data_IF_088877698469
#
_entry.id   IF_088877698469
#
_cell.length_a   1.000
_cell.length_b   1.000
_cell.length_c   1.000
_cell.angle_alpha   90.00
_cell.angle_beta   90.00
_cell.angle_gamma   90.00
#
_symmetry.space_group_name_H-M   'P 1'
#
loop_
_entity.id
_entity.type
_entity.pdbx_description
1 polymer ?
#
# COMPACT_ATOMS: atom_id res chain seq x y z
N UNK A 1 51.72 75.02 30.17
CA UNK A 1 52.98 76.09 28.92
C UNK A 1 52.42 75.56 27.73
N UNK A 2 52.28 76.79 26.74
CA UNK A 2 51.96 76.89 25.52
C UNK A 2 51.62 76.06 25.03
N UNK A 3 50.56 76.48 23.93
CA UNK A 3 50.52 77.80 22.77
C UNK A 3 49.76 77.56 21.95
N UNK A 4 48.64 77.39 21.28
CA UNK A 4 48.30 77.73 19.95
C UNK A 4 49.57 78.40 18.82
N UNK A 5 49.05 78.02 17.99
CA UNK A 5 47.58 78.14 17.21
C UNK A 5 47.78 77.64 15.96
N UNK A 6 46.25 77.52 14.89
CA UNK A 6 46.58 78.08 13.56
C UNK A 6 46.11 77.99 12.10
N UNK A 7 45.19 78.30 11.68
CA UNK A 7 44.66 78.66 10.39
C UNK A 7 43.85 77.70 9.90
N UNK A 8 42.82 77.63 8.81
CA UNK A 8 41.89 78.05 8.10
C UNK A 8 41.85 78.27 6.69
N UNK A 9 41.19 77.41 6.03
CA UNK A 9 40.86 77.56 4.35
C UNK A 9 39.90 77.13 4.34
N UNK A 10 38.87 77.96 3.76
CA UNK A 10 36.96 77.95 3.67
C UNK A 10 37.51 77.17 2.20
N UNK A 11 36.69 75.84 1.82
CA UNK A 11 36.30 75.44 -0.01
C UNK A 11 34.86 74.95 0.48
N UNK A 12 34.43 75.68 -1.07
CA UNK A 12 33.48 76.14 -1.24
C UNK A 12 32.38 74.90 -1.86
N UNK A 13 31.33 75.34 -1.33
CA UNK A 13 29.85 73.72 -2.17
C UNK A 13 29.62 73.81 -3.46
N UNK A 14 29.84 72.64 -3.48
CA UNK A 14 28.68 72.37 -4.77
C UNK A 14 27.97 71.47 -4.87
N UNK A 15 26.52 71.81 -5.01
CA UNK A 15 25.22 70.92 -4.98
C UNK A 15 25.70 69.49 -5.96
N UNK A 16 25.86 68.34 -5.04
CA UNK A 16 25.44 67.05 -6.46
C UNK A 16 23.97 66.75 -6.32
N UNK A 17 23.25 67.13 -7.85
CA UNK A 17 22.53 66.12 -7.85
C UNK A 17 22.17 64.68 -8.05
N UNK A 18 21.50 64.21 -6.99
CA UNK A 18 21.55 62.85 -6.77
C UNK A 18 19.99 62.63 -7.74
N UNK A 19 20.25 62.02 -8.58
CA UNK A 19 19.13 61.19 -9.35
C UNK A 19 18.86 60.22 -8.80
N UNK A 20 17.90 59.54 -7.53
CA UNK A 20 17.35 58.40 -7.74
C UNK A 20 16.94 57.34 -8.62
N UNK A 21 17.55 56.55 -8.96
CA UNK A 21 16.50 55.67 -9.85
C UNK A 21 16.28 54.45 -9.03
N UNK A 22 15.19 54.76 -8.51
CA UNK A 22 14.14 53.50 -8.22
C UNK A 22 14.13 52.23 -9.06
N UNK A 23 15.23 51.43 -8.59
CA UNK A 23 14.91 49.70 -9.37
C UNK A 23 13.62 49.43 -8.81
N UNK A 24 12.58 49.06 -9.54
CA UNK A 24 11.91 48.45 -8.97
C UNK A 24 11.86 46.79 -9.18
N UNK A 25 12.38 46.18 -8.07
CA UNK A 25 12.37 44.99 -7.72
C UNK A 25 11.02 43.76 -7.87
N UNK A 26 10.63 43.59 -9.60
CA UNK A 26 9.61 43.13 -9.44
C UNK A 26 9.91 41.33 -8.96
N UNK A 27 9.07 40.86 -7.85
CA UNK A 27 9.03 39.61 -7.35
C UNK A 27 9.13 38.50 -8.55
N UNK A 28 9.83 38.37 -9.55
CA UNK A 28 9.97 36.70 -9.96
C UNK A 28 10.75 35.65 -9.32
N UNK A 29 9.46 34.95 -8.19
CA UNK A 29 9.42 33.78 -7.65
C UNK A 29 8.50 33.19 -7.44
N UNK A 30 7.35 33.03 -8.37
CA UNK A 30 6.16 32.33 -8.31
C UNK A 30 6.20 31.00 -9.47
N UNK A 31 6.92 30.92 -10.37
CA UNK A 31 7.01 29.91 -11.54
C UNK A 31 8.12 29.12 -11.26
N UNK A 32 9.18 29.54 -10.52
CA UNK A 32 10.45 28.49 -10.31
C UNK A 32 9.93 27.45 -9.26
N UNK A 33 9.21 27.70 -7.99
CA UNK A 33 8.62 26.84 -7.01
C UNK A 33 7.78 25.65 -7.56
N UNK A 34 6.96 25.77 -8.75
CA UNK A 34 5.80 25.08 -9.21
C UNK A 34 6.34 23.59 -10.05
N UNK A 35 7.38 23.95 -10.99
CA UNK A 35 8.17 23.49 -11.71
C UNK A 35 8.87 22.57 -10.98
N UNK A 36 9.72 22.77 -9.63
CA UNK A 36 10.69 22.30 -8.85
C UNK A 36 9.30 21.29 -8.31
N UNK A 37 8.86 21.53 -7.59
CA UNK A 37 7.83 20.78 -7.08
C UNK A 37 7.18 19.67 -7.76
N UNK A 38 6.85 19.62 -9.22
CA UNK A 38 6.36 18.46 -9.82
C UNK A 38 7.88 17.90 -10.49
N UNK A 39 8.58 18.04 -10.53
CA UNK A 39 10.09 17.46 -10.92
C UNK A 39 10.19 16.66 -9.34
N UNK A 40 10.26 17.27 -8.49
CA UNK A 40 10.26 15.99 -7.10
C UNK A 40 9.45 15.00 -7.18
N UNK A 41 7.72 15.15 -7.32
CA UNK A 41 7.07 14.14 -7.66
C UNK A 41 7.16 13.37 -8.54
N UNK A 42 7.45 13.86 -9.58
CA UNK A 42 8.32 12.67 -10.80
C UNK A 42 9.25 11.59 -10.29
N UNK A 43 10.16 12.49 -9.78
CA UNK A 43 11.24 11.83 -9.18
C UNK A 43 10.77 10.41 -7.85
N UNK A 44 10.07 11.01 -7.54
CA UNK A 44 9.74 10.18 -6.17
C UNK A 44 8.84 8.97 -6.66
N UNK A 45 7.93 9.32 -7.62
CA UNK A 45 7.16 8.17 -8.30
C UNK A 45 8.08 7.02 -9.07
N UNK A 46 9.11 7.49 -10.25
CA UNK A 46 10.04 6.70 -10.81
C UNK A 46 10.75 6.21 -10.10
N UNK A 47 11.38 6.83 -8.97
CA UNK A 47 11.99 6.06 -8.04
C UNK A 47 11.32 4.79 -7.22
N UNK A 48 10.23 5.26 -6.62
CA UNK A 48 9.58 3.93 -6.54
C UNK A 48 8.96 2.96 -7.37
N UNK A 49 9.06 3.15 -8.82
CA UNK A 49 8.30 2.31 -9.87
C UNK A 49 9.32 1.28 -10.56
N UNK A 50 10.33 1.91 -10.47
CA UNK A 50 11.82 1.47 -11.64
C UNK A 50 12.88 1.32 -10.71
N UNK A 51 12.83 1.79 -9.41
CA UNK A 51 13.88 1.86 -8.15
C UNK A 51 14.37 0.05 -8.15
N UNK A 52 15.54 -0.17 -7.66
CA UNK A 52 15.95 -1.51 -7.00
C UNK A 52 16.45 -1.32 -5.63
N UNK A 53 15.48 -1.81 -4.27
CA UNK A 53 15.63 -1.35 -3.00
C UNK A 53 15.16 -2.57 -2.04
N UNK A 54 16.14 -2.50 -1.14
CA UNK A 54 15.83 -3.20 -0.25
C UNK A 54 16.22 -3.02 1.45
N UNK A 55 14.93 -3.34 2.54
CA UNK A 55 15.71 -2.38 3.41
C UNK A 55 14.29 -2.84 4.43
N UNK A 56 14.06 -2.44 5.81
CA UNK A 56 13.10 -2.45 7.16
C UNK A 56 12.09 -1.58 6.93
N UNK A 57 10.94 -2.16 6.67
CA UNK A 57 9.88 -0.76 7.23
C UNK A 57 9.54 -0.36 7.99
N UNK A 58 9.31 0.44 9.04
CA UNK A 58 8.41 0.34 9.87
C UNK A 58 6.89 1.24 9.76
N UNK A 59 5.86 0.92 10.34
CA UNK A 59 4.47 1.36 10.04
C UNK A 59 4.27 1.70 11.63
N UNK A 60 4.04 2.87 12.23
CA UNK A 60 3.21 3.17 13.17
C UNK A 60 2.06 3.99 13.25
N UNK A 61 0.71 3.57 13.86
CA UNK A 61 -0.73 4.31 13.91
C UNK A 61 -1.24 3.98 15.32
N UNK A 62 -1.84 4.51 15.18
CA UNK A 62 -2.85 4.18 16.93
C UNK A 62 -2.96 3.84 17.74
N UNK A 63 -1.36 4.14 18.12
CA UNK A 63 -0.52 3.16 19.36
C UNK A 63 0.47 2.19 18.98
N UNK A 64 -0.11 1.47 17.69
CA UNK A 64 0.46 0.42 17.24
C UNK A 64 1.80 0.73 16.17
N UNK A 65 3.21 -0.57 16.52
CA UNK A 65 3.81 -0.41 16.15
C UNK A 65 3.99 -1.81 14.72
N UNK A 66 4.28 -2.21 14.01
CA UNK A 66 4.61 -3.16 13.16
C UNK A 66 5.71 -3.03 11.82
N UNK A 67 6.81 -3.60 11.97
CA UNK A 67 7.51 -3.85 10.70
C UNK A 67 7.92 -4.72 9.62
N UNK A 68 8.18 -4.82 8.86
CA UNK A 68 8.47 -4.92 7.52
C UNK A 68 9.28 -5.16 6.70
N UNK A 69 10.23 -6.49 6.41
CA UNK A 69 11.43 -6.43 5.59
C UNK A 69 10.72 -6.42 4.31
N UNK A 70 11.20 -5.49 3.28
CA UNK A 70 10.80 -5.02 1.63
C UNK A 70 11.76 -5.46 0.94
N UNK A 71 11.64 -6.07 -0.57
CA UNK A 71 12.35 -6.66 -1.56
C UNK A 71 11.72 -5.87 -2.65
N UNK A 72 12.42 -5.12 -3.18
CA UNK A 72 11.99 -4.30 -4.45
C UNK A 72 12.33 -4.17 -5.75
N UNK A 73 11.92 -4.98 -6.52
CA UNK A 73 13.58 -5.33 -7.99
C UNK A 73 12.39 -4.42 -9.38
N UNK A 74 12.90 -4.23 -10.02
CA UNK A 74 12.45 -4.04 -11.41
C UNK A 74 13.73 -4.17 -12.68
N UNK A 75 13.22 -4.76 -13.41
CA UNK A 75 13.72 -6.07 -14.35
C UNK A 75 13.13 -6.10 -15.66
N UNK A 76 13.53 -4.94 -16.50
CA UNK A 76 12.61 -4.38 -17.75
C UNK A 76 11.49 -3.79 -17.18
N UNK A 77 10.56 -4.19 -17.86
CA UNK A 77 9.25 -4.07 -17.41
C UNK A 77 8.28 -4.54 -16.06
N UNK A 78 9.13 -5.41 -15.59
CA UNK A 78 8.71 -6.34 -14.99
C UNK A 78 9.12 -5.84 -13.49
N UNK A 79 8.16 -6.18 -12.10
CA UNK A 79 7.72 -5.73 -10.81
C UNK A 79 8.06 -6.83 -10.10
N UNK A 80 9.21 -7.43 -9.24
CA UNK A 80 9.18 -8.39 -8.25
C UNK A 80 9.71 -7.59 -6.96
N UNK A 81 7.95 -7.75 -5.82
CA UNK A 81 8.53 -7.74 -4.59
C UNK A 81 8.20 -9.08 -3.75
N UNK A 82 8.43 -8.60 -2.85
CA UNK A 82 8.59 -9.46 -1.76
C UNK A 82 8.72 -8.83 0.12
N UNK A 83 7.64 -9.19 0.39
CA UNK A 83 7.45 -8.36 1.70
C UNK A 83 7.31 -9.70 3.15
N UNK A 84 7.99 -9.34 3.58
CA UNK A 84 7.72 -10.21 5.32
C UNK A 84 7.60 -9.61 6.17
N UNK A 85 6.54 -10.00 7.23
CA UNK A 85 6.10 -9.06 8.19
C UNK A 85 7.31 -9.60 9.48
N UNK A 86 7.50 -8.75 9.91
CA UNK A 86 9.29 -9.33 10.92
C UNK A 86 8.26 -9.06 12.71
N UNK A 87 6.88 -8.93 12.63
CA UNK A 87 6.05 -9.05 13.81
C UNK A 87 4.78 -9.59 13.98
N UNK A 88 4.48 -9.93 15.06
CA UNK A 88 2.65 -10.60 14.77
C UNK A 88 2.76 -11.45 14.48
N UNK A 89 1.67 -12.01 13.44
CA UNK A 89 1.38 -12.92 12.06
C UNK A 89 2.82 -13.00 10.96
N UNK A 90 3.40 -14.13 10.95
CA UNK A 90 4.15 -14.39 9.99
C UNK A 90 3.46 -14.41 8.67
N UNK A 91 3.60 -12.81 8.05
CA UNK A 91 2.90 -12.96 7.09
C UNK A 91 4.00 -12.89 5.85
N UNK A 92 4.06 -13.26 4.76
CA UNK A 92 4.70 -12.97 3.75
C UNK A 92 3.83 -11.99 2.22
N UNK A 93 3.84 -11.56 1.93
CA UNK A 93 3.55 -11.57 -0.02
C UNK A 93 4.43 -11.53 -0.57
N UNK A 94 4.37 -12.05 -1.86
CA UNK A 94 4.80 -11.86 -3.24
C UNK A 94 4.26 -11.27 -4.29
N UNK A 95 4.90 -10.70 -4.96
CA UNK A 95 4.02 -9.92 -6.06
C UNK A 95 5.51 -10.24 -7.26
N UNK A 96 4.62 -10.16 -8.04
CA UNK A 96 5.07 -10.32 -9.80
C UNK A 96 3.96 -9.15 -10.46
N UNK A 97 4.42 -8.10 -10.74
CA UNK A 97 3.45 -7.63 -11.17
C UNK A 97 1.96 -7.37 -11.22
N UNK A 98 0.98 -7.18 -11.39
CA UNK A 98 -0.70 -7.52 -11.30
C UNK A 98 -0.36 -8.51 -9.72
N UNK A 99 0.28 -9.68 -9.82
CA UNK A 99 -0.38 -10.87 -9.16
C UNK A 99 0.05 -10.56 -7.84
N UNK A 100 0.05 -10.84 -6.87
CA UNK A 100 -0.05 -10.99 -5.40
C UNK A 100 -0.31 -12.13 -5.13
N UNK A 101 0.75 -12.94 -4.02
CA UNK A 101 0.29 -14.01 -3.03
C UNK A 101 0.49 -13.81 -1.52
N UNK A 102 -0.26 -13.60 -1.25
CA UNK A 102 -0.06 -13.65 0.30
C UNK A 102 -0.29 -14.81 1.39
N UNK A 103 0.67 -14.88 1.98
CA UNK A 103 1.22 -15.86 2.47
C UNK A 103 1.26 -16.19 4.18
N UNK A 104 0.39 -17.44 4.80
CA UNK A 104 0.45 -17.29 6.30
C UNK A 104 0.74 -18.50 6.34
N UNK A 105 2.21 -18.48 6.66
CA UNK A 105 3.04 -20.41 6.83
C UNK A 105 2.53 -20.98 8.10
N UNK A 106 2.33 -20.33 9.05
CA UNK A 106 1.78 -20.94 10.27
C UNK A 106 0.04 -21.92 10.44
N UNK A 107 -0.99 -21.03 9.36
CA UNK A 107 -1.88 -21.64 9.15
C UNK A 107 -1.89 -22.83 7.68
N UNK A 108 -1.14 -22.57 6.97
CA UNK A 108 -0.81 -23.28 5.70
C UNK A 108 -1.74 -22.84 4.75
N UNK A 109 -2.13 -21.27 4.53
CA UNK A 109 -3.07 -20.32 4.32
C UNK A 109 -2.21 -19.91 2.73
N UNK A 110 -2.55 -20.06 1.16
CA UNK A 110 -1.88 -18.83 0.26
C UNK A 110 -3.18 -18.18 -0.15
N UNK A 111 -3.59 -17.19 -0.28
CA UNK A 111 -4.19 -15.72 -1.32
C UNK A 111 -3.71 -15.65 -2.25
N UNK A 112 -4.34 -16.09 -3.53
CA UNK A 112 -3.74 -15.04 -4.97
C UNK A 112 -4.56 -14.54 -5.72
N UNK A 113 -4.28 -13.54 -5.58
CA UNK A 113 -5.30 -12.34 -6.03
C UNK A 113 -4.71 -11.29 -7.26
N UNK A 114 -5.22 -10.59 -8.19
CA UNK A 114 -4.72 -9.41 -8.92
C UNK A 114 -5.35 -8.09 -8.11
N UNK A 115 -4.03 -7.74 -7.61
CA UNK A 115 -4.58 -5.95 -7.18
C UNK A 115 -3.61 -5.27 -7.82
N UNK A 116 -4.26 -4.19 -8.46
CA UNK A 116 -4.15 -3.17 -8.95
C UNK A 116 -2.53 -2.47 -7.51
N UNK A 117 -2.37 -1.38 -8.72
CA UNK A 117 -0.81 -0.88 -7.79
C UNK A 117 -1.28 0.12 -6.81
N UNK A 118 -2.51 0.56 -6.78
CA UNK A 118 -3.01 1.61 -6.11
C UNK A 118 -3.14 0.97 -4.90
N UNK A 119 -3.09 -0.12 -3.98
CA UNK A 119 -3.96 -0.46 -3.21
C UNK A 119 -2.55 -1.05 -2.00
N UNK A 120 -1.87 -0.14 -1.81
CA UNK A 120 -0.81 -0.32 -1.34
C UNK A 120 -0.83 0.23 0.41
N UNK A 121 -1.45 -0.35 0.98
CA UNK A 121 -1.37 -0.40 2.72
C UNK A 121 -0.27 -0.75 3.26
N UNK A 122 0.50 0.34 3.92
CA UNK A 122 1.36 0.06 4.87
C UNK A 122 2.65 -0.45 4.87
N UNK A 123 2.88 -1.19 3.47
CA UNK A 123 4.30 -2.02 3.19
C UNK A 123 5.06 -2.03 2.02
N UNK A 124 4.39 -0.63 0.90
CA UNK A 124 5.35 -0.18 0.12
C UNK A 124 5.39 1.26 0.10
N UNK A 125 6.53 1.94 -0.58
CA UNK A 125 6.52 3.45 -0.16
C UNK A 125 5.32 4.09 -1.22
N UNK A 126 4.66 5.00 -0.65
CA UNK A 126 3.43 5.62 -1.07
C UNK A 126 3.71 5.94 -2.40
N UNK A 127 2.88 5.71 -3.58
CA UNK A 127 3.11 6.28 -4.93
C UNK A 127 2.49 7.59 -4.65
N UNK A 128 2.98 8.89 -5.49
CA UNK A 128 2.88 10.59 -5.20
C UNK A 128 2.41 10.75 -6.92
N UNK A 129 1.32 10.82 -7.67
CA UNK A 129 1.35 11.29 -8.43
C UNK A 129 1.37 12.36 -8.69
N UNK A 130 1.89 12.97 -9.97
CA UNK A 130 1.95 14.44 -10.39
C UNK A 130 0.78 15.23 -10.24
N UNK A 131 -0.31 14.46 -10.36
CA UNK A 131 -1.67 15.36 -10.23
C UNK A 131 -2.38 15.24 -8.95
N UNK A 132 -1.05 14.80 -7.74
CA UNK A 132 -1.52 15.24 -6.55
C UNK A 132 -1.21 17.14 -6.46
N UNK A 133 -1.18 17.51 -7.09
CA UNK A 133 -0.28 19.31 -6.84
C UNK A 133 -2.05 19.71 -7.15
N UNK A 134 -2.68 19.41 -7.96
CA UNK A 134 -4.35 19.68 -8.13
C UNK A 134 -5.24 20.46 -6.88
N UNK A 135 -4.72 18.84 -6.09
CA UNK A 135 -5.65 19.30 -4.72
C UNK A 135 -4.51 19.67 -3.63
N UNK A 136 -3.49 19.64 -3.68
CA UNK A 136 -1.87 19.99 -2.53
C UNK A 136 -1.13 21.16 -3.04
N UNK A 137 -0.95 21.61 -1.75
CA UNK A 137 0.46 22.60 -2.49
C UNK A 137 1.55 22.16 -1.59
N UNK A 138 2.63 21.69 -2.70
CA UNK A 138 4.10 21.47 -1.80
C UNK A 138 4.94 22.42 -1.58
N UNK A 139 5.37 22.39 -0.55
CA UNK A 139 6.06 22.95 0.75
C UNK A 139 7.40 22.44 0.84
N UNK A 140 8.79 22.93 0.46
CA UNK A 140 9.83 22.26 1.05
C UNK A 140 10.28 22.79 1.79
N UNK A 141 10.32 21.41 3.32
CA UNK A 141 10.68 22.14 4.20
C UNK A 141 12.25 21.95 4.86
N UNK A 142 13.37 21.78 4.18
CA UNK A 142 14.70 21.57 3.97
C UNK A 142 14.98 20.04 4.07
N UNK A 143 16.11 19.90 5.16
CA UNK A 143 16.67 18.65 5.09
C UNK A 143 16.54 17.81 6.34
N UNK A 144 16.76 16.70 5.78
CA UNK A 144 16.75 15.41 7.13
C UNK A 144 17.59 14.54 6.63
N UNK A 145 17.71 13.36 8.06
CA UNK A 145 18.37 12.30 7.60
C UNK A 145 17.40 11.36 8.54
N UNK A 146 17.26 10.03 7.25
CA UNK A 146 16.43 8.74 7.71
C UNK A 146 16.99 7.55 6.89
N UNK A 147 17.07 6.71 8.15
CA UNK A 147 17.97 5.16 7.77
C UNK A 147 19.41 5.46 6.75
N UNK A 148 19.66 6.35 7.39
CA UNK A 148 21.54 6.81 7.36
C UNK A 148 21.70 7.47 6.13
N UNK A 149 19.98 7.95 5.25
CA UNK A 149 20.47 8.68 4.31
C UNK A 149 19.96 10.06 4.04
N UNK A 150 20.95 10.89 3.15
CA UNK A 150 20.49 12.53 2.97
C UNK A 150 18.96 12.26 2.58
N UNK A 151 18.02 13.29 3.23
CA UNK A 151 16.50 13.60 2.50
C UNK A 151 16.17 14.84 2.37
N UNK A 152 15.86 14.82 1.39
CA UNK A 152 14.85 16.25 1.12
C UNK A 152 13.42 16.09 1.62
N UNK A 153 12.93 16.94 2.56
CA UNK A 153 11.37 17.40 3.41
C UNK A 153 10.56 17.98 3.13
N UNK A 154 9.86 17.57 2.34
CA UNK A 154 8.16 18.15 1.73
C UNK A 154 7.34 18.04 2.62
N UNK A 155 6.30 19.44 2.47
CA UNK A 155 5.26 19.01 3.05
C UNK A 155 4.02 19.30 1.87
N UNK A 156 3.15 18.08 1.82
CA UNK A 156 1.97 18.39 1.21
C UNK A 156 0.96 18.95 1.93
N UNK A 157 0.51 20.57 1.81
CA UNK A 157 -1.00 20.52 2.26
C UNK A 157 -2.28 20.91 1.21
N UNK A 158 -2.93 20.17 2.15
CA UNK A 158 -4.38 20.06 1.28
C UNK A 158 -5.11 21.45 0.97
N UNK A 159 -5.64 21.84 0.08
CA UNK A 159 -6.34 22.81 -0.66
C UNK A 159 -7.23 22.92 -0.26
N UNK A 160 -7.87 22.12 0.81
CA UNK A 160 -9.04 22.11 1.24
C UNK A 160 -9.34 20.88 3.00
N UNK A 161 -10.63 20.64 3.11
CA UNK A 161 -10.98 20.57 4.69
C UNK A 161 -11.31 18.66 4.03
N UNK A 162 -10.86 18.18 2.96
CA UNK A 162 -11.36 16.79 2.62
C UNK A 162 -10.21 15.72 2.63
N UNK A 163 -8.98 16.09 2.52
CA UNK A 163 -7.65 15.40 2.91
C UNK A 163 -6.85 15.65 4.33
N UNK A 164 -5.93 14.91 4.47
CA UNK A 164 -4.80 15.01 6.16
C UNK A 164 -3.32 15.73 4.79
N UNK A 165 -2.99 16.70 5.21
CA UNK A 165 -1.32 16.99 4.87
C UNK A 165 -0.80 15.77 5.00
N UNK A 166 0.40 15.79 4.35
CA UNK A 166 1.27 14.82 4.44
C UNK A 166 2.31 15.74 4.50
N UNK A 167 3.70 14.52 4.85
CA UNK A 167 5.03 14.93 5.37
C UNK A 167 5.70 14.07 4.35
N UNK A 168 6.51 14.36 3.64
CA UNK A 168 7.63 13.16 3.17
C UNK A 168 8.67 13.79 2.98
N UNK A 169 9.92 12.77 2.75
CA UNK A 169 11.22 12.33 2.93
C UNK A 169 11.88 11.92 2.19
N UNK A 170 12.20 12.44 0.71
CA UNK A 170 12.69 11.72 -0.12
C UNK A 170 14.21 11.45 -0.75
N UNK A 171 15.10 10.50 -0.64
CA UNK A 171 16.25 10.51 -0.99
C UNK A 171 16.34 11.68 -1.98
N UNK A 172 18.15 12.31 -1.04
CA UNK A 172 17.84 13.00 -2.19
C UNK A 172 19.00 12.87 -3.53
N UNK A 173 19.70 11.62 -3.44
CA UNK A 173 20.30 10.92 -4.46
C UNK A 173 19.21 10.53 -5.55
N UNK A 174 18.37 9.64 -4.76
CA UNK A 174 17.20 9.16 -5.86
C UNK A 174 15.86 9.54 -6.31
N UNK A 175 15.49 9.97 -4.97
CA UNK A 175 14.33 10.52 -4.67
C UNK A 175 13.30 9.72 -4.31
N UNK A 176 13.81 8.37 -4.14
CA UNK A 176 12.99 7.27 -3.31
C UNK A 176 12.28 7.81 -1.82
N UNK A 177 11.32 7.58 -1.76
CA UNK A 177 10.63 8.31 -0.66
C UNK A 177 10.87 7.30 0.71
N UNK A 178 11.79 7.63 1.70
CA UNK A 178 12.58 7.04 2.64
C UNK A 178 11.53 7.34 3.95
N UNK A 179 10.47 8.17 4.25
CA UNK A 179 9.66 8.25 5.04
C UNK A 179 8.10 8.88 4.38
N UNK A 180 6.70 8.87 5.26
CA UNK A 180 6.17 9.89 5.25
C UNK A 180 5.20 9.79 6.07
N UNK A 181 4.69 11.02 6.92
CA UNK A 181 3.72 11.10 7.96
C UNK A 181 2.14 11.66 7.62
N UNK A 182 1.25 11.13 7.93
CA UNK A 182 0.09 11.54 7.54
C UNK A 182 -0.27 12.67 8.67
N UNK A 183 -0.64 13.98 8.73
CA UNK A 183 -0.59 14.84 9.62
C UNK A 183 -2.47 15.25 9.84
N UNK A 184 -2.97 15.14 11.40
CA UNK A 184 -3.65 15.50 11.36
C UNK A 184 -4.05 16.93 11.34
N UNK A 185 -5.73 17.52 11.64
CA UNK A 185 -5.94 19.11 11.15
C UNK A 185 -4.79 19.67 12.78
N UNK A 186 -4.68 20.94 12.26
CA UNK A 186 -3.72 21.53 13.23
C UNK A 186 -4.71 21.75 14.40
N UNK A 187 -4.86 22.03 15.74
CA UNK A 187 -5.10 22.64 16.65
C UNK A 187 -4.83 23.94 16.29
N UNK A 188 -5.60 25.16 17.06
CA UNK A 188 -5.54 26.77 17.30
C UNK A 188 -3.88 26.71 18.06
N UNK A 189 -3.30 27.17 16.98
CA UNK A 189 -2.13 27.71 17.74
C UNK A 189 -0.67 26.23 18.59
N UNK A 190 -1.13 24.95 17.75
CA UNK A 190 -0.11 23.98 18.23
C UNK A 190 0.13 23.25 16.55
N UNK A 191 0.83 22.59 16.84
CA UNK A 191 1.45 21.36 16.13
C UNK A 191 0.64 20.68 14.75
N UNK A 192 0.64 19.97 14.05
CA UNK A 192 -0.49 18.88 13.68
C UNK A 192 0.13 17.65 14.16
N UNK A 193 -0.79 16.76 15.12
CA UNK A 193 -0.59 15.85 15.46
C UNK A 193 0.46 14.84 14.11
N UNK A 194 0.53 13.78 14.48
CA UNK A 194 1.22 12.86 13.30
C UNK A 194 0.17 11.82 13.67
N UNK A 195 -0.49 11.64 12.56
CA UNK A 195 -1.79 10.38 12.71
C UNK A 195 -1.02 8.80 12.67
N UNK A 196 0.21 8.78 11.49
CA UNK A 196 0.55 7.56 11.27
C UNK A 196 1.83 7.63 10.50
N UNK A 197 3.07 7.37 10.57
CA UNK A 197 4.12 7.08 10.31
C UNK A 197 4.44 5.76 9.29
N UNK A 198 4.74 6.11 7.81
CA UNK A 198 5.97 4.92 7.67
C UNK A 198 7.18 5.34 7.16
N UNK A 199 8.30 4.60 7.99
CA UNK A 199 9.51 4.89 7.56
C UNK A 199 10.18 3.81 7.34
N UNK A 200 11.88 3.74 6.72
CA UNK A 200 12.62 3.23 6.77
C UNK A 200 13.49 3.20 8.47
N UNK A 201 14.02 1.95 8.48
CA UNK A 201 14.64 2.04 9.93
C UNK A 201 16.22 1.81 9.08
N UNK A 202 16.29 0.81 7.73
CA UNK A 202 17.48 0.85 7.25
C UNK A 202 17.08 0.56 5.71
N UNK A 203 18.03 0.95 4.55
CA UNK A 203 17.50 1.11 3.59
C UNK A 203 19.05 0.30 2.65
N UNK A 204 18.63 -0.14 1.90
CA UNK A 204 19.83 -0.04 0.72
C UNK A 204 19.55 0.20 -0.83
N UNK A 205 19.58 0.93 -1.36
CA UNK A 205 19.20 1.65 -2.63
C UNK A 205 20.47 0.93 -3.89
N UNK A 206 19.42 0.56 -5.06
CA UNK A 206 20.71 0.33 -6.16
C UNK A 206 20.77 -1.26 -6.08
N UNK A 207 20.50 -2.09 -5.39
CA UNK A 207 20.79 -3.56 -5.05
C UNK A 207 20.85 -4.17 -6.72
N UNK A 208 21.37 -5.40 -6.30
CA UNK A 208 21.21 -6.30 -7.43
C UNK A 208 20.06 -6.66 -7.50
N UNK A 209 19.14 -6.88 -8.82
CA UNK A 209 17.87 -7.53 -8.84
C UNK A 209 17.91 -9.06 -8.72
N UNK A 210 17.31 -9.61 -7.70
CA UNK A 210 17.10 -10.78 -7.31
C UNK A 210 15.55 -12.03 -7.89
N UNK A 211 15.08 -11.70 -8.44
CA UNK A 211 14.00 -11.93 -9.07
C UNK A 211 13.87 -13.95 -9.01
N UNK A 212 14.31 -14.64 -8.82
CA UNK A 212 14.46 -15.93 -8.86
C UNK A 212 13.90 -16.13 -7.16
N UNK A 213 14.23 -15.24 -6.44
CA UNK A 213 13.69 -15.72 -5.04
C UNK A 213 12.57 -15.45 -5.24
N UNK A 214 12.07 -14.57 -5.78
CA UNK A 214 10.41 -14.02 -5.40
C UNK A 214 9.55 -14.95 -6.57
N UNK A 215 10.47 -15.52 -7.49
CA UNK A 215 9.85 -16.57 -8.48
C UNK A 215 9.57 -17.84 -8.17
N UNK A 216 10.67 -18.37 -7.70
CA UNK A 216 10.91 -19.84 -6.95
C UNK A 216 9.82 -19.96 -5.79
N UNK A 217 9.18 -18.39 -5.03
CA UNK A 217 8.26 -18.87 -3.59
C UNK A 217 7.21 -18.99 -4.45
N UNK A 218 6.49 -17.89 -5.82
CA UNK A 218 5.73 -18.50 -6.43
C UNK A 218 5.53 -19.73 -6.40
N UNK A 219 6.57 -20.16 -7.88
CA UNK A 219 6.78 -21.46 -8.39
C UNK A 219 6.24 -22.73 -7.25
N UNK A 220 6.39 -22.50 -5.92
CA UNK A 220 6.26 -23.59 -4.75
C UNK A 220 4.51 -23.39 -4.77
N UNK A 221 4.28 -22.04 -4.09
CA UNK A 221 3.26 -21.97 -3.89
C UNK A 221 2.00 -22.77 -4.45
N UNK A 222 1.96 -22.16 -6.51
CA UNK A 222 1.54 -22.32 -7.66
C UNK A 222 1.34 -24.06 -7.42
N UNK A 223 2.54 -25.04 -7.42
CA UNK A 223 2.70 -26.38 -7.50
C UNK A 223 1.75 -27.30 -6.19
N UNK A 224 1.86 -26.46 -5.50
CA UNK A 224 1.06 -26.90 -4.19
C UNK A 224 -0.06 -26.47 -4.20
N UNK A 225 -0.88 -25.73 -5.54
CA UNK A 225 -2.28 -25.28 -5.51
C UNK A 225 -2.67 -26.24 -6.31
N UNK A 226 -2.12 -26.81 -7.38
CA UNK A 226 -2.51 -27.39 -8.61
C UNK A 226 -1.91 -29.08 -8.41
N UNK A 227 -1.28 -29.42 -6.85
CA UNK A 227 -1.93 -30.88 -6.21
C UNK A 227 -3.34 -30.90 -5.60
N UNK A 228 -3.37 -29.61 -4.73
CA UNK A 228 -4.58 -29.90 -4.09
C UNK A 228 -5.89 -30.08 -5.38
N UNK A 229 -5.81 -29.53 -6.24
CA UNK A 229 -6.78 -29.07 -7.25
C UNK A 229 -7.28 -30.65 -7.79
N UNK A 230 -6.26 -31.45 -8.10
CA UNK A 230 -6.10 -32.92 -8.85
C UNK A 230 -6.16 -33.77 -7.62
N UNK A 231 -6.02 -33.51 -6.49
CA UNK A 231 -6.76 -34.50 -5.20
C UNK A 231 -8.24 -33.98 -5.18
N UNK A 232 -8.74 -33.19 -5.01
CA UNK A 232 -10.22 -33.24 -4.73
C UNK A 232 -10.95 -33.28 -6.09
N UNK A 233 -9.82 -33.33 -7.52
CA UNK A 233 -10.84 -33.85 -9.04
C UNK A 233 -10.85 -35.76 -8.35
N UNK A 234 -9.58 -36.31 -8.42
CA UNK A 234 -9.56 -37.19 -7.88
C UNK A 234 -10.82 -37.73 -6.87
N UNK A 235 -10.67 -37.41 -5.38
CA UNK A 235 -12.10 -37.74 -5.21
C UNK A 235 -13.30 -37.85 -5.47
N UNK A 236 -13.10 -36.26 -6.15
CA UNK A 236 -14.57 -36.19 -6.78
C UNK A 236 -15.26 -37.41 -7.81
N UNK A 237 -13.84 -37.76 -8.77
CA UNK A 237 -14.48 -38.84 -9.88
C UNK A 237 -14.46 -40.13 -8.68
N UNK A 238 -13.50 -40.21 -7.80
CA UNK A 238 -13.93 -41.90 -7.37
C UNK A 238 -15.15 -42.29 -6.57
N UNK A 239 -15.82 -40.67 -6.32
CA UNK A 239 -16.93 -40.87 -5.24
C UNK A 239 -18.16 -41.12 -6.35
N UNK A 240 -18.10 -41.29 -7.48
CA UNK A 240 -18.91 -41.17 -8.71
C UNK A 240 -19.13 -42.57 -9.39
N UNK A 241 -18.10 -43.50 -8.94
CA UNK A 241 -17.91 -44.95 -9.55
C UNK A 241 -17.85 -45.84 -8.04
N UNK A 242 -19.22 -46.51 -7.64
CA UNK A 242 -19.92 -47.39 -6.89
C UNK A 242 -19.86 -48.06 -7.83
N UNK A 243 -19.49 -49.06 -8.38
CA UNK A 243 -19.96 -50.59 -8.78
C UNK A 243 -21.34 -51.30 -8.37
N UNK A 244 -22.40 -51.77 -8.95
CA UNK A 244 -23.20 -52.57 -8.04
C UNK A 244 -22.63 -53.95 -7.85
N UNK A 245 -22.80 -54.51 -6.62
CA UNK A 245 -22.69 -55.35 -5.60
C UNK A 245 -21.99 -56.93 -5.93
N UNK A 246 -21.27 -57.58 -5.42
CA UNK A 246 -21.53 -59.02 -5.30
C UNK A 246 -20.92 -59.30 -4.13
N UNK A 247 -22.40 -59.80 -3.59
CA UNK A 247 -21.96 -60.94 -2.68
C UNK A 247 -21.39 -62.04 -2.57
N UNK A 248 -20.19 -62.33 -1.66
CA UNK A 248 -20.20 -64.10 -1.84
C UNK A 248 -18.83 -64.19 -0.85
N UNK A 249 -19.32 -65.01 -0.12
CA UNK A 249 -18.45 -65.22 1.39
C UNK A 249 -17.19 -65.78 1.19
N UNK A 250 -16.72 -65.40 2.63
CA UNK A 250 -15.44 -65.94 3.38
C UNK A 250 -14.61 -67.00 3.46
N UNK A 251 -13.48 -66.59 3.14
CA UNK A 251 -12.62 -67.97 3.53
C UNK A 251 -11.30 -67.17 4.25
N UNK A 252 -11.19 -67.78 5.44
CA UNK A 252 -9.83 -67.32 6.42
C UNK A 252 -8.43 -68.62 5.72
N UNK A 253 -7.69 -68.38 5.54
CA UNK A 253 -6.51 -69.10 6.11
C UNK A 253 -5.20 -68.70 5.82
N UNK A 254 -4.58 -68.12 6.80
CA UNK A 254 -3.39 -68.65 7.79
C UNK A 254 -1.90 -68.01 7.09
N UNK A 255 -1.17 -67.10 8.15
CA UNK A 255 0.08 -66.88 7.86
C UNK A 255 0.85 -67.99 7.60
N UNK A 256 2.14 -68.04 7.00
CA UNK A 256 3.51 -67.90 8.37
C UNK A 256 4.38 -67.22 7.19
N UNK A 257 5.60 -67.13 8.10
CA UNK A 257 6.80 -66.31 7.68
C UNK A 257 7.27 -65.30 7.71
N UNK A 258 8.01 -65.11 8.42
CA UNK A 258 9.20 -63.79 8.63
C UNK A 258 10.64 -64.45 8.16
N UNK A 259 11.30 -63.55 7.68
CA UNK A 259 12.39 -63.62 7.86
C UNK A 259 13.53 -62.42 7.65
N UNK A 260 14.61 -62.30 8.29
CA UNK A 260 15.15 -61.22 8.96
C UNK A 260 15.74 -60.37 8.21
N UNK A 261 16.27 -59.44 9.08
CA UNK A 261 16.89 -57.95 9.13
C UNK A 261 17.98 -58.39 8.00
N UNK A 262 17.85 -57.09 7.09
CA UNK A 262 18.91 -56.19 5.91
C UNK A 262 19.32 -55.15 6.21
N UNK A 263 20.47 -54.76 6.83
CA UNK A 263 21.24 -53.32 7.44
C UNK A 263 20.96 -52.67 6.19
N UNK A 264 20.09 -51.77 6.10
CA UNK A 264 20.04 -50.91 5.51
C UNK A 264 20.44 -49.39 5.86
N UNK A 265 21.65 -48.80 5.49
CA UNK A 265 22.48 -47.17 5.43
C UNK A 265 20.81 -46.44 6.28
N UNK A 266 21.30 -45.70 7.28
CA UNK A 266 20.71 -44.53 8.19
C UNK A 266 20.69 -43.67 6.96
N UNK A 267 19.98 -43.13 6.45
CA UNK A 267 20.39 -42.01 5.40
C UNK A 267 20.02 -40.95 6.38
N UNK A 268 21.07 -39.80 6.85
CA UNK A 268 20.62 -38.78 7.35
C UNK A 268 18.98 -38.17 6.98
N UNK A 269 18.49 -37.68 7.95
CA UNK A 269 17.16 -36.88 7.50
C UNK A 269 17.37 -35.86 6.97
N UNK A 270 17.21 -35.98 6.27
CA UNK A 270 17.11 -34.39 5.41
C UNK A 270 16.34 -33.26 5.52
N UNK A 271 16.94 -32.18 5.51
CA UNK A 271 16.63 -30.94 6.38
C UNK A 271 15.06 -30.53 6.54
N UNK A 272 15.05 -30.17 7.38
CA UNK A 272 13.39 -29.81 7.61
C UNK A 272 12.60 -29.07 6.39
N UNK A 273 13.53 -28.22 5.36
CA UNK A 273 12.99 -27.53 4.42
C UNK A 273 12.53 -28.23 2.98
N UNK A 274 12.24 -29.00 3.21
CA UNK A 274 11.79 -30.42 2.07
C UNK A 274 10.63 -30.67 1.91
N UNK A 275 10.31 -31.20 3.17
CA UNK A 275 8.35 -31.49 3.46
C UNK A 275 8.17 -30.87 2.96
N UNK A 276 7.48 -31.40 1.53
CA UNK A 276 6.19 -30.52 0.90
C UNK A 276 5.15 -30.11 1.74
N UNK A 277 5.09 -28.73 1.52
CA UNK A 277 3.92 -28.05 2.47
C UNK A 277 2.86 -27.85 2.15
N UNK A 278 1.79 -28.59 2.51
CA UNK A 278 0.74 -28.32 1.40
C UNK A 278 -0.04 -27.29 1.98
N UNK A 279 -0.31 -26.04 1.12
CA UNK A 279 -0.71 -25.08 1.49
C UNK A 279 -2.39 -25.30 0.86
N UNK A 280 -2.99 -24.90 1.76
CA UNK A 280 -4.71 -24.30 1.15
C UNK A 280 -4.68 -23.29 0.20
N UNK A 281 -4.76 -22.98 -0.82
CA UNK A 281 -4.43 -22.23 -1.60
C UNK A 281 -6.04 -21.54 -2.45
N UNK A 282 -6.13 -19.98 -1.70
CA UNK A 282 -7.60 -19.81 -2.35
C UNK A 282 -7.56 -18.82 -3.39
N UNK A 283 -8.08 -18.56 -4.08
CA UNK A 283 -8.19 -17.93 -5.72
C UNK A 283 -9.24 -17.46 -5.88
N UNK A 284 -9.61 -16.21 -4.55
CA UNK A 284 -11.29 -15.39 -4.79
C UNK A 284 -11.24 -14.96 -6.51
N UNK A 285 -12.64 -15.66 -6.82
CA UNK A 285 -12.69 -14.78 -8.33
C UNK A 285 -13.55 -13.47 -8.03
N UNK A 286 -11.83 -12.97 -9.36
CA UNK A 286 -11.94 -11.37 -9.54
C UNK A 286 -12.44 -11.16 -10.97
N UNK A 287 -13.11 -10.04 -10.80
CA UNK A 287 -13.21 -9.00 -12.55
C UNK A 287 -13.32 -7.68 -13.02
N UNK A 288 -12.54 -7.66 -13.67
CA UNK A 288 -12.72 -5.58 -13.64
C UNK A 288 -14.70 -5.56 -13.71
N UNK A 289 -14.87 -4.24 -13.34
CA UNK A 289 -16.02 -4.32 -13.13
C UNK A 289 -16.30 -2.09 -13.76
N UNK A 290 -17.28 -1.91 -13.91
CA UNK A 290 -17.43 -0.73 -14.35
C UNK A 290 -18.87 -0.11 -13.07
N UNK A 291 -18.63 1.02 -12.23
CA UNK A 291 -18.81 0.67 -10.81
C UNK A 291 -20.85 1.34 -11.58
N UNK A 292 -21.46 1.74 -12.90
CA UNK A 292 -22.32 2.24 -13.23
C UNK A 292 -22.84 0.88 -13.99
N UNK A 293 -22.38 0.15 -14.60
CA UNK A 293 -22.55 -1.17 -15.29
C UNK A 293 -23.17 -2.22 -13.97
N UNK A 294 -22.57 -2.17 -13.09
CA UNK A 294 -22.86 -2.74 -11.83
C UNK A 294 -24.14 -2.14 -10.74
N UNK A 295 -24.75 -0.77 -11.75
CA UNK A 295 -25.70 -0.18 -10.93
C UNK A 295 -25.77 0.61 -9.91
N UNK A 296 -24.59 1.53 -10.31
CA UNK A 296 -23.92 2.19 -8.73
C UNK A 296 -23.59 3.42 -9.13
N UNK A 297 -24.25 4.44 -8.64
CA UNK A 297 -23.00 5.91 -8.98
C UNK A 297 -23.23 6.68 -7.72
N UNK A 298 -22.01 7.44 -8.23
CA UNK A 298 -22.28 9.00 -6.93
C UNK A 298 -22.95 10.10 -7.69
N UNK A 299 -23.99 10.13 -6.97
CA UNK A 299 -24.68 11.29 -7.48
C UNK A 299 -24.29 13.14 -6.85
N UNK A 300 -23.55 12.89 -6.44
CA UNK A 300 -22.17 14.12 -6.62
C UNK A 300 -20.80 13.86 -6.59
N UNK A 301 -19.68 14.22 -7.68
CA UNK A 301 -18.53 13.17 -6.88
C UNK A 301 -18.10 14.23 -6.08
N UNK A 302 -17.20 13.52 -5.07
CA UNK A 302 -16.48 13.84 -4.59
C UNK A 302 -15.28 14.77 -4.69
N UNK A 303 -14.79 16.18 -4.59
CA UNK A 303 -14.01 17.10 -5.04
C UNK A 303 -12.70 16.29 -5.10
N UNK A 304 -11.71 16.24 -6.05
CA UNK A 304 -10.33 15.75 -6.59
C UNK A 304 -10.19 14.80 -6.52
N UNK A 305 -11.43 13.62 -6.29
CA UNK A 305 -11.18 12.05 -6.32
C UNK A 305 -11.87 11.99 -7.69
N UNK A 306 -10.87 10.84 -8.27
CA UNK A 306 -11.31 10.50 -9.26
C UNK A 306 -11.52 8.74 -9.25
N UNK A 307 -12.33 8.09 -9.81
CA UNK A 307 -12.65 6.58 -10.13
C UNK A 307 -11.08 6.11 -10.91
N UNK A 308 -10.36 5.59 -9.83
CA UNK A 308 -9.14 4.74 -10.09
C UNK A 308 -9.07 3.01 -10.80
N UNK A 309 -10.30 2.39 -10.36
CA UNK A 309 -10.62 0.98 -10.69
C UNK A 309 -11.25 1.03 -9.65
N UNK A 310 -12.18 -0.33 -10.29
CA UNK A 310 -13.76 -1.16 -9.81
C UNK A 310 -13.57 -2.25 -9.78
N UNK A 311 -13.58 -3.42 -9.21
CA UNK A 311 -13.69 -5.23 -9.38
C UNK A 311 -15.15 -5.51 -8.92
N UNK A 312 -15.20 -6.53 -9.01
CA UNK A 312 -16.46 -7.36 -8.46
C UNK A 312 -15.23 -8.24 -7.77
N UNK A 313 -15.37 -8.97 -6.77
CA UNK A 313 -14.52 -9.74 -6.19
C UNK A 313 -15.65 -10.76 -4.88
N UNK A 314 -15.39 -12.04 -5.08
CA UNK A 314 -15.71 -12.99 -4.44
C UNK A 314 -15.22 -13.33 -2.75
N UNK A 315 -15.91 -13.32 -2.08
CA UNK A 315 -15.42 -13.51 -0.81
C UNK A 315 -16.01 -14.81 -0.24
N UNK A 316 -15.46 -16.03 0.55
CA UNK A 316 -15.75 -16.40 1.34
C UNK A 316 -16.64 -16.11 2.78
N UNK A 317 -18.06 -15.96 3.00
CA UNK A 317 -18.54 -15.52 4.53
C UNK A 317 -19.51 -16.53 5.06
N UNK A 318 -19.04 -17.32 6.00
CA UNK A 318 -20.13 -17.90 6.39
C UNK A 318 -19.88 -18.97 5.85
N UNK A 319 -19.07 -19.55 5.15
CA UNK A 319 -19.09 -21.17 4.01
C UNK A 319 -20.06 -20.52 2.85
N UNK A 320 -20.40 -19.51 2.89
CA UNK A 320 -21.29 -18.94 1.31
C UNK A 320 -20.50 -18.12 0.49
N UNK A 321 -20.49 -18.24 -0.78
CA UNK A 321 -19.53 -17.00 -1.76
C UNK A 321 -20.28 -15.89 -1.75
N UNK A 322 -19.53 -14.56 -1.20
CA UNK A 322 -19.88 -13.80 -1.73
C UNK A 322 -19.54 -12.63 -3.01
N UNK A 323 -20.54 -12.00 -3.61
CA UNK A 323 -19.57 -11.50 -4.20
C UNK A 323 -20.17 -9.49 -3.80
N UNK A 324 -18.74 -8.96 -3.57
CA UNK A 324 -18.46 -7.96 -3.03
C UNK A 324 -17.64 -6.90 -4.40
N UNK A 325 -18.59 -5.83 -4.29
CA UNK A 325 -18.10 -4.73 -5.35
C UNK A 325 -17.15 -4.02 -4.89
N UNK A 326 -16.05 -3.22 -5.32
CA UNK A 326 -14.67 -2.88 -4.83
C UNK A 326 -14.65 -1.33 -5.88
N UNK A 327 -14.66 -0.86 -5.58
CA UNK A 327 -14.42 1.02 -6.12
C UNK A 327 -13.67 1.78 -5.66
N UNK A 328 -12.50 1.99 -6.11
CA UNK A 328 -11.17 2.89 -5.37
C UNK A 328 -11.12 4.29 -6.12
N UNK A 329 -11.43 5.12 -5.47
CA UNK A 329 -11.01 6.57 -5.76
C UNK A 329 -9.87 7.26 -5.11
N UNK A 330 -9.38 7.72 -5.68
CA UNK A 330 -8.03 8.29 -5.72
C UNK A 330 -7.82 10.24 -6.25
N UNK A 331 -6.81 10.62 -5.72
CA UNK A 331 -6.74 11.89 -5.87
C UNK A 331 -5.18 12.31 -6.32
N UNK A 332 -4.83 11.09 -6.41
CA UNK A 332 -2.97 11.19 -6.87
C UNK A 332 -2.46 10.91 -5.48
N UNK A 333 -2.84 11.13 -4.32
CA UNK A 333 -1.67 11.10 -3.15
C UNK A 333 -2.46 9.86 -2.21
N UNK A 334 -4.03 9.97 -1.95
CA UNK A 334 -4.57 9.27 -0.73
C UNK A 334 -5.70 8.27 -1.75
N UNK A 335 -6.34 7.19 -1.26
CA UNK A 335 -7.36 6.68 -1.40
C UNK A 335 -8.86 6.21 -0.87
N UNK A 336 -9.81 6.13 -1.22
CA UNK A 336 -10.69 6.26 -0.54
C UNK A 336 -11.28 4.41 -1.81
N UNK A 337 -11.45 3.62 -0.78
CA UNK A 337 -12.37 2.35 -1.20
C UNK A 337 -13.45 2.30 -0.38
N UNK A 338 -14.17 2.33 -1.51
CA UNK A 338 -16.10 2.30 -1.53
C UNK A 338 -16.71 0.39 -1.62
N UNK A 339 -17.06 -0.26 -1.06
CA UNK A 339 -17.00 -2.12 -0.86
C UNK A 339 -19.42 -1.80 -0.71
N UNK A 340 -18.92 -2.32 -1.49
CA UNK A 340 -21.16 -2.71 -1.77
C UNK A 340 -20.79 -4.43 -1.81
N UNK A 341 -21.71 -4.64 -0.66
CA UNK A 341 -22.30 -6.17 -0.55
C UNK A 341 -23.69 -6.50 -0.18
N UNK A 342 -24.48 -7.34 -0.50
CA UNK A 342 -25.60 -7.98 -0.04
C UNK A 342 -25.59 -7.60 1.40
N UNK A 343 -27.05 -6.98 1.78
CA UNK A 343 -27.24 -6.91 3.50
C UNK A 343 -27.57 -8.18 4.19
N UNK A 344 -26.64 -8.52 5.09
CA UNK A 344 -26.96 -9.36 6.42
C UNK A 344 -27.36 -9.24 7.41
N UNK A 345 -28.44 -9.84 8.04
CA UNK A 345 -28.50 -9.47 9.56
C UNK A 345 -27.38 -10.00 10.49
N UNK A 346 -26.93 -11.55 10.42
CA UNK A 346 -26.32 -11.90 10.95
C UNK A 346 -24.85 -11.39 11.31
N UNK A 347 -24.47 -10.95 9.79
CA UNK A 347 -22.75 -9.72 9.99
C UNK A 347 -23.23 -8.51 9.98
N UNK A 348 -24.08 -7.74 9.62
CA UNK A 348 -23.90 -6.73 9.63
C UNK A 348 -25.29 -5.88 10.78
N UNK A 349 -24.33 -5.65 11.65
CA UNK A 349 -25.27 -5.70 13.32
C UNK A 349 -25.62 -4.30 13.52
N UNK A 350 -24.79 -2.95 12.99
CA UNK A 350 -25.27 -1.58 12.88
C UNK A 350 -23.93 -0.68 12.25
N UNK A 351 -25.00 0.23 12.10
CA UNK A 351 -23.85 1.47 11.18
C UNK A 351 -22.76 1.92 12.26
N UNK A 352 -21.79 1.82 11.57
CA UNK A 352 -20.87 2.39 12.67
C UNK A 352 -19.72 3.38 11.48
N UNK A 353 -19.01 3.65 12.60
CA UNK A 353 -17.60 5.34 12.75
C UNK A 353 -16.24 4.17 13.20
N UNK A 354 -15.12 3.56 12.49
CA UNK A 354 -13.81 3.62 13.27
C UNK A 354 -12.76 4.17 12.89
N UNK A 355 -12.17 4.08 13.63
CA UNK A 355 -10.69 5.19 13.27
C UNK A 355 -9.34 4.64 13.80
N UNK A 356 -8.27 4.05 12.69
CA UNK A 356 -7.27 3.77 13.35
C UNK A 356 -5.92 4.32 12.80
N UNK A 357 -5.79 5.38 13.24
CA UNK A 357 -4.32 5.98 13.22
C UNK A 357 -5.08 6.77 12.33
N UNK A 358 -4.32 7.31 10.86
CA UNK A 358 -5.26 8.15 9.60
C UNK A 358 -6.28 7.48 8.85
N UNK A 359 -6.43 6.17 9.45
CA UNK A 359 -7.61 5.36 8.05
C UNK A 359 -9.20 5.66 9.25
N UNK A 360 -9.73 6.11 8.16
CA UNK A 360 -11.41 6.02 8.93
C UNK A 360 -12.17 5.31 8.06
N UNK A 361 -13.02 4.44 8.78
CA UNK A 361 -13.69 3.42 8.15
C UNK A 361 -15.65 4.08 8.44
N UNK A 362 -16.45 4.21 7.54
CA UNK A 362 -17.71 4.36 8.17
C UNK A 362 -18.67 3.12 7.08
N UNK A 363 -19.67 2.55 7.83
CA UNK A 363 -20.46 1.72 7.69
C UNK A 363 -21.83 1.82 7.62
N UNK A 364 -22.61 1.65 6.40
CA UNK A 364 -23.92 1.80 6.36
C UNK A 364 -24.70 0.81 5.67
N UNK A 365 -26.51 0.73 6.02
CA UNK A 365 -26.93 0.29 5.05
C UNK A 365 -27.69 1.30 4.33
N UNK A 366 -27.33 0.53 3.49
CA UNK A 366 -28.07 1.38 1.76
C UNK A 366 -29.31 0.31 1.06
N UNK A 367 -30.42 0.59 1.82
CA UNK A 367 -31.77 -0.50 0.83
C UNK A 367 -30.98 -2.16 1.00
N UNK A 368 -31.31 -2.63 0.44
CA UNK A 368 -30.77 -4.23 0.60
C UNK A 368 -29.37 -4.45 0.51
N UNK A 369 -28.27 -3.44 0.76
CA UNK A 369 -27.09 -3.33 0.98
C UNK A 369 -26.34 -3.00 1.75
N UNK A 370 -25.26 -3.54 2.15
CA UNK A 370 -23.80 -2.75 3.12
C UNK A 370 -22.87 -2.06 2.56
N UNK A 371 -22.48 -0.93 2.81
CA UNK A 371 -21.82 -0.24 2.30
C UNK A 371 -20.58 0.43 3.33
N UNK A 372 -19.72 -0.34 2.86
CA UNK A 372 -18.39 0.46 3.53
C UNK A 372 -17.29 1.30 2.51
N UNK A 373 -17.32 2.13 3.65
CA UNK A 373 -16.31 3.56 2.76
C UNK A 373 -14.81 3.52 4.19
N UNK A 374 -13.73 3.26 3.51
CA UNK A 374 -12.60 2.79 4.00
C UNK A 374 -11.65 4.10 3.40
N UNK A 375 -10.48 5.21 3.95
CA UNK A 375 -9.39 5.72 3.27
C UNK A 375 -8.61 6.50 4.65
N UNK A 376 -7.27 6.95 4.27
CA UNK A 376 -6.50 7.77 4.80
C UNK A 376 -7.33 9.44 4.57
N UNK A 377 -8.36 9.94 4.93
CA UNK A 377 -8.53 11.00 4.89
C UNK A 377 -9.79 11.17 6.52
N UNK A 378 -10.32 12.54 6.55
CA UNK A 378 -11.31 12.89 6.91
C UNK A 378 -12.40 11.97 7.25
N UNK A 379 -13.14 11.27 8.24
CA UNK A 379 -14.19 11.16 8.75
C UNK A 379 -15.14 11.64 7.84
N UNK A 380 -15.54 13.01 7.49
CA UNK A 380 -16.32 13.74 7.07
C UNK A 380 -16.10 13.46 5.34
N UNK A 381 -14.62 13.37 4.65
CA UNK A 381 -15.18 13.11 3.26
C UNK A 381 -15.93 11.68 3.11
N UNK A 382 -15.29 10.35 4.19
CA UNK A 382 -16.05 9.19 4.13
C UNK A 382 -17.30 9.19 3.87
N UNK A 383 -18.19 10.14 5.16
CA UNK A 383 -19.54 10.55 4.96
C UNK A 383 -19.47 10.87 3.41
N UNK A 384 -19.64 11.44 3.03
CA UNK A 384 -19.80 12.59 1.58
C UNK A 384 -19.75 11.36 0.49
N UNK A 385 -18.24 10.21 0.51
CA UNK A 385 -18.80 9.19 -0.14
C UNK A 385 -19.96 8.11 0.08
N UNK A 386 -19.65 8.29 1.29
CA UNK A 386 -21.18 6.71 1.56
C UNK A 386 -22.45 7.50 1.40
N UNK A 387 -22.65 9.37 1.46
CA UNK A 387 -24.37 9.81 1.14
C UNK A 387 -24.07 10.13 -0.25
N UNK A 388 -23.61 10.16 -1.08
CA UNK A 388 -23.55 10.37 -2.55
C UNK A 388 -23.64 9.00 -3.20
N UNK A 389 -23.32 7.95 -2.42
CA UNK A 389 -23.60 6.52 -3.14
C UNK A 389 -25.45 5.80 -3.61
N UNK A 390 -25.36 5.96 -4.91
CA UNK A 390 -26.95 5.62 -4.89
C UNK A 390 -27.04 4.40 -6.05
N UNK A 391 -28.18 3.64 -5.74
CA UNK A 391 -28.36 2.24 -6.44
C UNK A 391 -29.04 3.00 -7.83
N UNK A 392 -28.56 2.94 -9.06
CA UNK A 392 -29.28 3.42 -10.34
C UNK A 392 -30.40 2.38 -10.51
N UNK A 393 -30.97 3.02 -11.22
CA UNK A 393 -32.48 2.64 -11.19
C UNK A 393 -32.76 1.83 -12.61
#
# INVERSE_FOLDING_TARGET
MSASPGCGRAAVALPWLGVLARVALLPVTACAGETDARGWLERMRNAATSGNYQGTMVFSAGGSMSSTRVWHYCVGDQTFERLEAQDGRHQRVFRHNEEVRTVWPQDRVAVVEKREPLAGWGTTPQQVEPSALENYELRAEGSARVAGRDAAVFLLEPRDGLRFAQRLWADRGTGLMLRADVLGPAPAGASRPVLETAAFSEIEIGVRPQPEAVLQAIRRIDAAAARLDAQETARSGSARAEPPGRSGPAASLRAPGRPEASSALRAEPAPADERAEVWHVVRPPQRRADLEAEGWTLRQQVPGFRLAGCVVRGIESAGQPVSVLQAVFSDGLTHVSLFVEPYRSDRHRSEMQAQFGAAHTVMRRLGEHWVTVIGDVPAATLKLFADALERRR
#
